data_IF_958719283413
#
_entry.id   IF_958719283413
#
_cell.length_a   1.000
_cell.length_b   1.000
_cell.length_c   1.000
_cell.angle_alpha   90.00
_cell.angle_beta   90.00
_cell.angle_gamma   90.00
#
_symmetry.space_group_name_H-M   'P 1'
#
loop_
_entity.id
_entity.type
_entity.pdbx_description
1 polymer ?
#
# COMPACT_ATOMS: atom_id res chain seq x y z
N UNK A 1 8.34 8.12 -29.23
CA UNK A 1 8.05 6.70 -28.57
C UNK A 1 7.74 7.25 -27.09
N UNK A 2 6.84 7.42 -26.32
CA UNK A 2 6.28 7.70 -25.05
C UNK A 2 7.28 6.60 -24.13
N UNK A 3 7.56 7.10 -23.09
CA UNK A 3 8.38 5.78 -22.01
C UNK A 3 7.01 5.52 -21.42
N UNK A 4 6.57 4.11 -21.00
CA UNK A 4 6.10 3.40 -20.50
C UNK A 4 5.57 3.88 -19.11
N UNK A 5 4.27 4.38 -18.68
CA UNK A 5 4.17 4.60 -17.28
C UNK A 5 4.64 3.82 -16.02
N UNK A 6 5.10 4.24 -15.44
CA UNK A 6 6.26 3.45 -13.79
C UNK A 6 4.80 2.01 -13.43
N UNK A 7 5.03 1.58 -13.43
CA UNK A 7 4.52 0.49 -12.11
C UNK A 7 4.72 0.31 -10.89
N UNK A 8 4.18 0.95 -9.82
CA UNK A 8 4.37 1.28 -8.32
C UNK A 8 3.19 0.46 -7.60
N UNK A 9 3.85 -0.42 -6.81
CA UNK A 9 3.23 -1.84 -5.76
C UNK A 9 3.57 -0.53 -4.65
N UNK A 10 2.03 -0.14 -3.98
CA UNK A 10 2.17 0.82 -2.87
C UNK A 10 1.75 -0.47 -1.61
N UNK A 11 2.14 0.02 -0.19
CA UNK A 11 1.75 -0.44 0.66
C UNK A 11 1.72 0.28 1.90
N UNK A 12 0.71 -0.17 2.62
CA UNK A 12 -0.08 0.76 3.28
C UNK A 12 -0.67 -0.08 4.75
N UNK A 13 0.07 0.16 5.81
CA UNK A 13 -0.48 -0.46 6.97
C UNK A 13 0.02 0.28 8.27
N UNK A 14 -0.99 1.82 7.92
CA UNK A 14 -1.04 2.59 9.16
C UNK A 14 -1.66 2.64 10.48
N UNK A 15 -2.95 1.71 10.59
CA UNK A 15 -3.57 1.30 11.35
C UNK A 15 -4.28 -0.06 11.10
N UNK A 16 -5.04 -0.67 11.47
CA UNK A 16 -6.06 -1.52 11.24
C UNK A 16 -6.43 -2.41 9.66
N UNK A 17 -5.90 -1.69 9.07
CA UNK A 17 -5.91 -2.69 7.36
C UNK A 17 -4.37 -2.81 6.85
N UNK A 18 -4.35 -3.81 5.88
CA UNK A 18 -3.36 -3.91 5.25
C UNK A 18 -3.69 -3.69 3.91
N UNK A 19 -3.18 -2.97 3.16
CA UNK A 19 -3.69 -2.05 2.03
C UNK A 19 -2.30 -2.43 0.92
N UNK A 20 -2.76 -3.13 -0.30
CA UNK A 20 -1.76 -2.95 -1.04
C UNK A 20 -2.38 -2.73 -2.41
N UNK A 21 -1.68 -1.70 -3.09
CA UNK A 21 -2.20 -1.58 -4.00
C UNK A 21 -1.52 -1.28 -5.49
N UNK A 22 -1.85 -1.67 -6.36
CA UNK A 22 -0.97 -1.50 -8.00
C UNK A 22 -1.25 -0.52 -8.68
N UNK A 23 -0.74 0.53 -9.31
CA UNK A 23 -0.69 1.47 -10.08
C UNK A 23 0.32 1.28 -11.49
N UNK A 24 -0.38 1.61 -12.84
CA UNK A 24 0.03 1.82 -13.87
C UNK A 24 -0.26 3.91 -14.13
N UNK A 25 0.77 4.58 -14.20
CA UNK A 25 0.63 6.04 -14.22
C UNK A 25 -0.26 6.52 -12.95
N UNK A 26 -1.29 6.34 -13.18
CA UNK A 26 -2.88 7.20 -12.92
C UNK A 26 -4.01 5.91 -12.88
N UNK A 27 -3.82 4.72 -13.10
CA UNK A 27 -4.65 3.59 -13.70
C UNK A 27 -4.33 2.30 -12.24
N UNK A 28 -5.36 2.44 -11.77
CA UNK A 28 -5.24 1.31 -10.89
C UNK A 28 -5.83 -0.18 -11.53
N UNK A 29 -4.63 -0.70 -11.02
CA UNK A 29 -4.69 -2.29 -11.82
C UNK A 29 -5.46 -3.29 -10.66
N UNK A 30 -4.78 -2.95 -9.73
CA UNK A 30 -5.44 -3.59 -8.28
C UNK A 30 -5.60 -2.88 -7.11
N UNK A 31 -6.15 -3.48 -6.27
CA UNK A 31 -6.61 -2.94 -4.73
C UNK A 31 -7.13 -3.84 -3.43
N UNK A 32 -5.66 -4.63 -2.77
CA UNK A 32 -6.29 -5.93 -1.73
C UNK A 32 -5.99 -4.92 -0.61
N UNK A 33 -7.52 -5.35 0.20
CA UNK A 33 -7.19 -4.61 2.06
C UNK A 33 -7.60 -5.67 2.63
N UNK A 34 -6.48 -6.20 3.48
CA UNK A 34 -6.89 -7.42 4.52
C UNK A 34 -7.22 -6.54 6.14
N UNK A 35 -8.10 -6.60 6.81
CA UNK A 35 -8.75 -6.13 7.90
C UNK A 35 -9.02 -6.75 9.20
N UNK A 36 -7.66 -6.31 9.92
CA UNK A 36 -8.00 -6.69 11.58
C UNK A 36 -8.74 -6.55 12.45
N UNK A 37 -10.08 -5.53 11.73
CA UNK A 37 -11.03 -5.24 12.49
C UNK A 37 -11.75 -6.21 13.55
N UNK A 38 -12.39 -7.25 12.93
CA UNK A 38 -12.63 -8.37 14.21
C UNK A 38 -11.55 -8.66 15.29
N UNK A 39 -10.51 -8.57 15.05
CA UNK A 39 -9.57 -8.98 16.30
C UNK A 39 -9.38 -7.86 17.25
N UNK A 40 -9.83 -6.67 16.65
CA UNK A 40 -9.68 -5.67 17.25
C UNK A 40 -10.87 -5.26 18.04
N UNK A 41 -12.10 -6.07 17.86
CA UNK A 41 -12.89 -5.95 18.38
C UNK A 41 -13.56 -6.26 19.39
N UNK A 42 -12.83 -7.81 20.08
CA UNK A 42 -12.69 -8.13 21.29
C UNK A 42 -11.84 -7.58 22.57
N UNK A 43 -11.40 -6.89 22.24
CA UNK A 43 -11.01 -5.49 22.72
C UNK A 43 -11.55 -4.13 22.99
N UNK A 44 -12.35 -3.83 22.70
CA UNK A 44 -13.38 -2.67 22.73
C UNK A 44 -12.26 -1.50 21.52
N UNK A 45 -11.80 -1.77 20.43
CA UNK A 45 -10.90 -0.88 19.88
C UNK A 45 -9.81 -1.07 19.73
N UNK A 46 -9.02 -0.43 18.94
CA UNK A 46 -7.55 -0.13 18.21
C UNK A 46 -6.58 -1.41 19.33
N UNK A 47 -5.72 -2.22 19.17
CA UNK A 47 -4.82 -2.66 19.77
C UNK A 47 -3.21 -2.29 19.06
N UNK A 48 -2.36 -1.45 19.54
CA UNK A 48 -1.40 -1.32 18.34
C UNK A 48 -0.60 -2.51 18.27
N UNK A 49 -0.25 -3.26 19.58
CA UNK A 49 0.69 -4.74 18.69
C UNK A 49 -0.27 -5.64 18.46
N UNK A 50 -1.66 -5.74 18.07
CA UNK A 50 -2.63 -6.91 17.39
C UNK A 50 -2.59 -6.32 16.03
N UNK A 51 -2.54 -5.16 15.89
CA UNK A 51 -2.85 -4.35 14.23
C UNK A 51 -1.20 -4.73 13.97
N UNK A 52 -0.06 -4.80 14.43
CA UNK A 52 1.29 -5.06 13.70
C UNK A 52 1.48 -6.60 13.34
N UNK A 53 0.91 -7.12 14.20
CA UNK A 53 1.02 -8.50 14.52
C UNK A 53 -0.12 -8.92 13.04
N UNK A 54 -1.30 -8.63 12.61
CA UNK A 54 -2.04 -8.58 11.70
C UNK A 54 -1.50 -8.48 10.66
N UNK A 55 -0.51 -7.29 10.18
CA UNK A 55 -0.03 -6.68 9.53
C UNK A 55 0.97 -7.97 9.00
N UNK A 56 2.19 -8.50 9.49
CA UNK A 56 2.98 -9.28 9.56
C UNK A 56 2.05 -10.85 8.89
N UNK A 57 1.26 -10.78 9.19
CA UNK A 57 0.66 -12.01 8.68
C UNK A 57 -0.54 -12.10 7.52
N UNK A 58 -0.78 -10.90 6.98
CA UNK A 58 -1.61 -10.40 5.95
C UNK A 58 -0.63 -10.41 4.91
N UNK A 59 0.54 -10.06 4.94
CA UNK A 59 1.54 -8.52 3.68
C UNK A 59 1.41 -9.80 2.63
N UNK A 60 2.09 -10.59 2.75
CA UNK A 60 2.71 -11.40 1.92
C UNK A 60 1.24 -12.08 0.76
N UNK A 61 0.37 -12.58 1.42
CA UNK A 61 -1.06 -13.05 0.77
C UNK A 61 -1.48 -11.83 0.40
N UNK A 62 -1.52 -10.59 0.76
CA UNK A 62 -2.05 -9.33 0.27
C UNK A 62 -1.31 -9.41 -0.89
N UNK A 63 0.08 -9.26 -1.28
CA UNK A 63 1.31 -9.16 -1.80
C UNK A 63 1.12 -9.71 -3.30
N UNK A 64 0.74 -11.05 -2.98
CA UNK A 64 0.50 -12.23 -3.68
C UNK A 64 -1.02 -12.02 -4.60
N UNK A 65 -1.80 -11.42 -4.16
CA UNK A 65 -3.28 -11.31 -4.52
C UNK A 65 -3.45 -9.88 -5.44
N UNK A 66 -2.94 -9.09 -4.89
CA UNK A 66 -2.59 -7.78 -5.79
C UNK A 66 -2.26 -7.89 -6.88
N UNK A 67 -1.01 -8.94 -6.69
CA UNK A 67 -0.52 -8.73 -8.25
C UNK A 67 -1.12 -9.83 -9.47
N UNK A 68 -1.45 -10.82 -8.60
CA UNK A 68 -2.45 -12.04 -9.72
C UNK A 68 -3.24 -10.96 -9.99
N UNK A 69 -4.17 -10.27 -9.42
CA UNK A 69 -5.23 -9.49 -9.47
C UNK A 69 -5.12 -8.45 -10.65
N UNK A 70 -3.53 -7.76 -10.72
CA UNK A 70 -3.31 -6.76 -11.68
C UNK A 70 -2.87 -7.45 -12.69
N UNK A 71 -2.53 -8.73 -12.65
CA UNK A 71 -2.23 -9.75 -13.91
C UNK A 71 -0.06 -9.08 -14.23
N UNK A 72 0.30 -9.12 -12.75
CA UNK A 72 1.46 -8.58 -13.27
C UNK A 72 2.45 -9.11 -12.23
N UNK A 73 3.48 -9.35 -12.54
CA UNK A 73 4.74 -10.29 -11.80
C UNK A 73 5.92 -9.35 -10.88
N UNK A 74 6.15 -9.54 -9.72
CA UNK A 74 7.08 -9.02 -8.87
C UNK A 74 8.45 -8.30 -9.20
N UNK A 75 8.87 -9.16 -10.32
CA UNK A 75 9.92 -8.60 -11.23
C UNK A 75 9.35 -7.29 -12.61
N UNK A 76 8.32 -6.99 -12.69
CA UNK A 76 7.82 -5.82 -13.65
C UNK A 76 7.21 -4.64 -12.56
N UNK A 77 7.76 -4.60 -11.48
CA UNK A 77 6.91 -3.59 -10.34
C UNK A 77 8.59 -2.75 -10.62
N UNK A 78 8.29 -1.16 -11.30
CA UNK A 78 9.62 -0.99 -11.25
C UNK A 78 9.59 0.29 -9.90
N UNK A 79 8.90 0.24 -8.75
CA UNK A 79 8.94 1.39 -7.72
C UNK A 79 8.22 0.74 -6.59
N UNK A 80 8.55 1.31 -5.42
CA UNK A 80 7.71 0.71 -4.45
C UNK A 80 7.42 2.01 -3.55
N UNK A 81 6.53 2.11 -3.14
CA UNK A 81 6.08 3.08 -2.27
C UNK A 81 5.00 2.70 -0.74
N UNK A 82 5.38 3.43 0.13
CA UNK A 82 5.24 2.84 1.38
C UNK A 82 4.52 4.09 2.56
N UNK A 83 3.47 3.81 2.99
CA UNK A 83 3.18 4.96 4.05
C UNK A 83 4.14 4.83 5.75
N UNK A 84 4.56 6.24 5.53
CA UNK A 84 5.62 6.23 6.84
C UNK A 84 5.40 6.86 7.70
N UNK A 85 4.17 7.72 7.50
CA UNK A 85 3.70 8.01 8.61
C UNK A 85 2.01 9.25 8.03
N UNK A 86 1.38 9.65 9.06
CA UNK A 86 1.10 9.42 10.32
C UNK A 86 0.35 7.55 10.58
N UNK A 87 0.60 7.66 11.66
CA UNK A 87 0.09 6.16 12.04
C UNK A 87 0.66 5.13 13.56
N UNK A 88 -0.32 4.36 13.54
CA UNK A 88 0.53 3.09 14.65
C UNK A 88 2.21 2.77 14.29
N UNK A 89 3.01 3.43 15.44
CA UNK A 89 4.59 3.06 14.86
C UNK A 89 4.30 1.81 14.49
N UNK A 90 4.07 0.83 14.86
CA UNK A 90 4.20 -0.54 15.04
C UNK A 90 3.66 -1.05 13.95
N UNK A 91 2.83 -0.67 13.83
CA UNK A 91 2.00 -1.10 12.27
C UNK A 91 2.96 -0.33 11.28
N UNK A 92 3.04 0.93 10.95
CA UNK A 92 4.03 1.21 10.31
C UNK A 92 5.22 0.82 9.46
N UNK A 93 6.08 0.25 10.87
CA UNK A 93 7.25 -0.65 10.82
C UNK A 93 7.32 -2.16 10.23
N UNK A 94 6.21 -2.52 9.98
CA UNK A 94 6.02 -3.70 9.07
C UNK A 94 5.77 -3.36 7.83
N UNK A 95 5.31 -2.17 7.25
CA UNK A 95 5.36 -2.21 6.14
C UNK A 95 6.28 -1.23 5.09
N UNK A 96 6.99 -0.61 6.03
CA UNK A 96 7.91 0.07 5.83
C UNK A 96 8.93 -1.27 5.57
N UNK A 97 9.21 -2.01 6.62
CA UNK A 97 10.13 -2.99 6.95
C UNK A 97 10.02 -3.81 5.30
N UNK A 98 8.89 -4.41 5.13
CA UNK A 98 8.69 -4.82 3.96
C UNK A 98 9.12 -4.19 2.74
N UNK A 99 8.76 -3.08 2.40
CA UNK A 99 9.08 -2.06 1.27
C UNK A 99 10.09 -1.98 1.15
N UNK A 100 10.75 -1.81 2.33
CA UNK A 100 12.20 -1.54 2.13
C UNK A 100 13.15 -3.04 1.46
N UNK A 101 12.55 -4.13 2.34
CA UNK A 101 12.89 -5.54 1.52
C UNK A 101 12.85 -5.63 0.28
N UNK A 102 11.41 -5.40 -0.08
CA UNK A 102 11.26 -5.63 -1.49
C UNK A 102 12.11 -4.68 -2.46
N UNK A 103 12.35 -3.52 -2.10
CA UNK A 103 12.97 -2.30 -2.75
C UNK A 103 14.86 -3.08 -3.05
N UNK A 104 14.96 -3.21 -2.26
CA UNK A 104 16.66 -4.12 -2.14
C UNK A 104 16.72 -5.39 -3.07
N UNK A 105 15.46 -6.42 -3.23
CA UNK A 105 15.49 -7.27 -3.60
C UNK A 105 15.33 -7.41 -5.27
N UNK A 106 14.28 -6.16 -5.39
CA UNK A 106 14.17 -6.17 -6.76
C UNK A 106 15.17 -4.62 -7.33
N UNK A 107 16.11 -4.43 -6.83
CA UNK A 107 16.61 -2.83 -7.11
C UNK A 107 16.14 -1.86 -7.58
N UNK A 108 15.07 -1.37 -6.94
CA UNK A 108 13.96 -0.75 -7.33
C UNK A 108 13.77 0.79 -6.78
N UNK A 109 13.70 1.64 -7.26
CA UNK A 109 13.62 3.09 -5.70
C UNK A 109 12.49 3.25 -4.99
N UNK A 110 12.94 3.53 -3.56
CA UNK A 110 11.65 3.33 -2.54
C UNK A 110 11.20 4.85 -2.01
N UNK A 111 9.63 4.74 -2.28
CA UNK A 111 9.04 6.42 -2.07
C UNK A 111 8.49 5.95 -0.68
N UNK A 112 8.88 6.98 0.27
CA UNK A 112 8.19 7.32 1.37
C UNK A 112 7.16 7.90 1.16
N UNK A 113 5.78 7.98 1.36
CA UNK A 113 4.75 8.19 1.60
C UNK A 113 4.06 9.08 2.66
N UNK A 114 3.20 10.38 2.83
CA UNK A 114 2.59 11.07 3.69
C UNK A 114 1.00 10.37 3.85
N UNK A 115 0.59 9.84 4.68
CA UNK A 115 -1.16 8.79 4.82
C UNK A 115 -2.24 9.82 4.43
N UNK A 116 -1.95 10.97 4.56
CA UNK A 116 -3.12 11.77 4.56
C UNK A 116 -2.96 12.17 3.16
N UNK A 117 -1.84 12.82 2.83
CA UNK A 117 -1.28 12.72 0.64
C UNK A 117 -1.86 12.05 -0.17
N UNK A 118 -1.66 10.86 0.79
CA UNK A 118 -2.26 8.79 0.00
C UNK A 118 -3.60 9.62 -0.29
N UNK A 119 -4.06 9.88 0.78
CA UNK A 119 -5.90 10.28 0.77
C UNK A 119 -6.48 11.08 -0.33
N UNK A 120 -5.49 12.01 -0.14
CA UNK A 120 -5.99 13.13 -1.17
C UNK A 120 -5.90 12.73 -3.06
N UNK A 121 -4.20 11.97 -2.93
CA UNK A 121 -3.89 11.54 -4.14
C UNK A 121 -4.37 10.05 -4.75
N UNK A 122 -5.27 9.13 -3.78
CA UNK A 122 -6.52 8.67 -4.35
C UNK A 122 -7.60 8.77 -5.17
N UNK A 123 -7.71 10.03 -5.38
CA UNK A 123 -8.85 11.00 -6.16
C UNK A 123 -8.22 10.96 -7.62
N UNK A 124 -7.15 10.65 -7.78
CA UNK A 124 -6.56 11.06 -8.95
C UNK A 124 -6.19 9.48 -9.84
N UNK A 125 -6.90 8.36 -8.95
CA UNK A 125 -6.77 7.18 -9.34
C UNK A 125 -7.98 6.79 -10.59
N UNK A 126 -8.95 7.62 -9.84
CA UNK A 126 -10.01 7.41 -10.70
C UNK A 126 -10.46 8.57 -11.84
N UNK A 127 -9.77 7.86 -13.36
CA UNK A 127 -9.83 8.18 -14.67
C UNK A 127 -11.16 9.11 -14.81
N UNK A 128 -12.51 8.41 -14.30
CA UNK A 128 -13.84 9.16 -14.44
C UNK A 128 -14.08 10.17 -13.16
N UNK A 129 -13.28 10.43 -12.54
CA UNK A 129 -13.25 11.15 -11.20
C UNK A 129 -12.99 12.86 -12.28
N UNK A 130 -13.90 13.85 -11.88
CA UNK A 130 -13.21 15.11 -12.11
C UNK A 130 -12.00 15.20 -11.24
N UNK A 131 -10.98 16.32 -11.99
CA UNK A 131 -9.79 16.66 -10.90
C UNK A 131 -10.26 17.75 -9.93
N UNK A 132 -9.86 17.56 -8.98
CA UNK A 132 -10.27 18.28 -7.82
C UNK A 132 -9.33 19.30 -8.10
N UNK A 133 -10.30 20.93 -7.94
CA UNK A 133 -9.60 21.97 -7.55
C UNK A 133 -9.31 22.42 -7.18
N UNK A 134 -8.07 22.73 -6.54
CA UNK A 134 -7.38 23.18 -5.27
C UNK A 134 -8.08 24.80 -5.51
N UNK A 135 -8.18 25.21 -4.39
CA UNK A 135 -8.28 26.70 -4.40
C UNK A 135 -6.80 27.93 -4.10
#
# INVERSE_FOLDING_TARGET
MSAAEPLVLGIETSCDETGIGIVRGRTLLSNTIASSMDEHARYGGVVPEVAARAHLEALQPAIETALAEAQVSLAEIDAVAVTSGPGLAGALMVGVGAAKALAVALDRPLYAVNHLVGHIAADLLDAEAEPLEYP
#
